data_IF_593363669386
#
_entry.id   IF_593363669386
#
_cell.length_a   1.000
_cell.length_b   1.000
_cell.length_c   1.000
_cell.angle_alpha   90.00
_cell.angle_beta   90.00
_cell.angle_gamma   90.00
#
_symmetry.space_group_name_H-M   'P 1'
#
loop_
_entity.id
_entity.type
_entity.pdbx_description
1 polymer ?
#
# COMPACT_ATOMS: atom_id res chain seq x y z
N UNK A 1 5.84 -14.40 18.22
CA UNK A 1 5.11 -14.25 17.08
C UNK A 1 4.70 -13.49 16.95
N UNK A 2 4.79 -12.35 16.64
CA UNK A 2 3.86 -11.41 15.99
C UNK A 2 2.40 -11.77 15.40
N UNK A 3 1.61 -11.78 15.46
CA UNK A 3 0.26 -11.91 14.90
C UNK A 3 -0.32 -11.41 14.19
N UNK A 4 -0.11 -11.48 12.55
CA UNK A 4 -0.19 -10.62 11.51
C UNK A 4 -1.89 -10.18 11.75
N UNK A 5 -2.43 -8.92 11.19
CA UNK A 5 -3.56 -8.75 11.55
C UNK A 5 -4.31 -9.42 10.68
N UNK A 6 -3.81 -9.67 9.26
CA UNK A 6 -4.45 -10.15 8.09
C UNK A 6 -4.65 -11.34 8.38
N UNK A 7 -4.65 -12.17 9.64
CA UNK A 7 -5.42 -13.00 9.96
C UNK A 7 -7.01 -13.20 10.76
N UNK A 8 -7.61 -11.70 11.05
CA UNK A 8 -8.78 -11.50 11.28
C UNK A 8 -9.50 -11.85 10.09
N UNK A 9 -9.27 -11.65 8.85
CA UNK A 9 -10.10 -12.04 7.71
C UNK A 9 -9.48 -12.35 6.12
N UNK A 10 -7.98 -12.81 6.24
CA UNK A 10 -7.20 -13.06 5.13
C UNK A 10 -6.75 -14.31 5.47
N UNK A 11 -6.19 -15.01 4.24
CA UNK A 11 -5.17 -15.90 4.25
C UNK A 11 -3.98 -15.53 4.03
N UNK A 12 -2.83 -15.84 5.32
CA UNK A 12 -1.59 -15.82 5.31
C UNK A 12 -1.05 -16.74 4.80
N UNK A 13 0.39 -16.16 4.40
CA UNK A 13 1.60 -16.80 3.88
C UNK A 13 2.07 -18.31 4.44
N UNK A 14 1.91 -18.20 5.75
CA UNK A 14 2.05 -19.01 6.37
C UNK A 14 0.76 -20.20 6.96
N UNK A 15 -0.24 -20.04 6.03
CA UNK A 15 -1.33 -20.75 6.40
C UNK A 15 -1.03 -21.83 5.11
N UNK A 16 -0.17 -21.94 4.22
CA UNK A 16 0.37 -22.67 3.33
C UNK A 16 1.78 -22.68 3.32
N UNK A 17 2.52 -22.23 4.03
CA UNK A 17 3.74 -22.62 4.26
C UNK A 17 4.60 -22.61 5.03
N UNK A 18 5.66 -23.02 5.84
CA UNK A 18 6.12 -23.17 6.76
C UNK A 18 7.17 -22.49 7.03
N UNK A 19 7.42 -22.30 8.24
CA UNK A 19 8.56 -21.18 9.00
C UNK A 19 10.15 -21.08 8.18
N UNK A 20 10.26 -22.59 8.29
CA UNK A 20 11.86 -22.67 7.17
C UNK A 20 11.88 -22.50 5.72
N UNK A 21 11.15 -21.87 5.07
CA UNK A 21 11.30 -21.88 3.76
C UNK A 21 12.50 -21.59 3.04
N UNK A 22 13.38 -20.84 3.62
CA UNK A 22 14.69 -20.46 3.04
C UNK A 22 15.62 -21.50 3.44
N UNK A 23 16.73 -21.99 2.41
CA UNK A 23 18.19 -22.81 2.55
C UNK A 23 19.16 -21.93 3.44
N UNK A 24 18.83 -20.77 3.32
CA UNK A 24 20.23 -19.46 3.99
C UNK A 24 19.08 -19.15 5.48
N UNK A 25 20.10 -19.29 6.29
CA UNK A 25 19.24 -19.15 7.46
C UNK A 25 19.26 -16.99 8.19
N UNK A 26 19.96 -16.95 7.49
CA UNK A 26 20.09 -15.29 7.05
C UNK A 26 18.51 -14.89 6.54
N UNK A 27 18.24 -15.62 5.74
CA UNK A 27 17.31 -15.06 4.85
C UNK A 27 15.71 -15.96 5.62
N UNK A 28 16.08 -16.44 6.14
CA UNK A 28 14.38 -17.00 7.31
C UNK A 28 14.71 -15.97 8.49
N UNK A 29 15.52 -15.70 9.08
CA UNK A 29 15.99 -14.56 10.20
C UNK A 29 15.18 -12.96 9.58
N UNK A 30 15.20 -12.74 8.24
CA UNK A 30 14.41 -11.74 7.77
C UNK A 30 13.36 -11.35 7.87
N UNK A 31 12.68 -12.42 8.06
CA UNK A 31 11.12 -12.73 8.03
C UNK A 31 10.63 -12.30 9.38
N UNK A 32 11.46 -12.43 10.36
CA UNK A 32 11.01 -11.40 11.59
C UNK A 32 10.81 -10.02 11.64
N UNK A 33 11.21 -9.48 10.46
CA UNK A 33 11.76 -7.97 10.22
C UNK A 33 10.61 -7.21 9.21
N UNK A 34 11.14 -8.43 7.52
CA UNK A 34 10.60 -7.77 6.48
C UNK A 34 9.57 -9.27 6.66
N UNK A 35 8.26 -8.19 5.94
CA UNK A 35 7.46 -8.99 5.41
C UNK A 35 7.66 -9.98 4.09
N UNK A 36 6.86 -11.09 3.79
CA UNK A 36 7.43 -12.11 2.67
C UNK A 36 7.14 -11.03 1.47
N UNK A 37 6.13 -10.69 1.16
CA UNK A 37 5.67 -9.54 -0.06
C UNK A 37 6.44 -8.59 -0.06
N UNK A 38 7.59 -8.30 0.37
CA UNK A 38 8.44 -7.17 0.61
C UNK A 38 9.49 -7.82 -0.59
N UNK A 39 9.61 -9.06 -0.63
CA UNK A 39 10.88 -9.43 -1.41
C UNK A 39 10.06 -10.57 -2.69
N UNK A 40 8.72 -11.00 -2.47
CA UNK A 40 8.32 -11.76 -3.60
C UNK A 40 7.41 -10.86 -4.00
N UNK A 41 6.52 -9.76 -3.95
CA UNK A 41 5.81 -9.09 -4.62
C UNK A 41 7.15 -7.72 -5.13
N UNK A 42 8.06 -7.60 -6.09
CA UNK A 42 8.82 -6.52 -6.37
C UNK A 42 7.93 -5.42 -6.97
N UNK A 43 6.82 -5.65 -7.84
CA UNK A 43 6.15 -4.90 -8.28
C UNK A 43 4.98 -5.06 -8.58
N UNK A 44 3.96 -3.92 -8.57
CA UNK A 44 2.44 -4.17 -8.84
C UNK A 44 1.82 -3.96 -10.01
N UNK A 45 0.86 -4.38 -9.83
CA UNK A 45 0.29 -4.03 -11.39
C UNK A 45 1.28 -4.07 -12.77
N UNK A 46 1.36 -5.77 -12.90
CA UNK A 46 2.16 -6.68 -13.87
C UNK A 46 1.46 -6.63 -14.85
N UNK A 47 0.50 -7.22 -14.53
CA UNK A 47 -0.58 -7.25 -16.24
C UNK A 47 -1.62 -6.09 -16.17
N UNK A 48 -2.32 -6.05 -15.30
CA UNK A 48 -2.98 -4.58 -14.80
C UNK A 48 -2.93 -3.46 -14.74
N UNK A 49 -3.15 -2.40 -14.76
CA UNK A 49 -2.56 -0.91 -14.49
C UNK A 49 -3.54 -0.36 -13.03
N UNK A 50 -2.77 0.01 -12.60
CA UNK A 50 -3.08 0.73 -11.20
C UNK A 50 -3.54 2.08 -11.21
N UNK A 51 -4.39 1.92 -10.36
CA UNK A 51 -4.97 3.93 -10.43
C UNK A 51 -3.57 4.41 -9.41
N UNK A 52 -2.56 5.21 -9.62
CA UNK A 52 -2.14 6.18 -8.94
C UNK A 52 -2.18 7.57 -8.62
N UNK A 53 -2.89 7.97 -9.27
CA UNK A 53 -3.28 9.93 -8.91
C UNK A 53 -4.83 9.80 -9.25
N UNK A 54 -5.50 10.69 -8.72
CA UNK A 54 -7.07 11.20 -8.77
C UNK A 54 -6.68 12.56 -8.53
N UNK A 55 -6.74 13.41 -9.12
CA UNK A 55 -7.10 15.02 -9.58
C UNK A 55 -8.82 15.63 -9.58
N UNK A 56 -9.19 15.62 -8.48
CA UNK A 56 -10.17 16.29 -8.19
C UNK A 56 -10.48 17.35 -8.59
N UNK A 57 -9.64 18.30 -8.73
CA UNK A 57 -9.65 19.83 -8.99
C UNK A 57 -10.49 20.00 -10.51
N UNK A 58 -10.01 18.57 -11.34
CA UNK A 58 -10.33 18.39 -12.82
C UNK A 58 -11.79 18.38 -12.80
N UNK A 59 -12.35 18.33 -11.68
CA UNK A 59 -14.10 17.91 -11.97
C UNK A 59 -15.00 19.05 -12.89
N UNK A 60 -15.78 18.63 -13.50
CA UNK A 60 -16.75 19.74 -14.16
C UNK A 60 -16.62 20.06 -15.19
N UNK A 61 -14.64 20.01 -15.76
CA UNK A 61 -14.82 20.66 -16.92
C UNK A 61 -15.18 19.69 -18.32
N UNK A 62 -15.38 20.67 -19.12
CA UNK A 62 -15.76 20.01 -20.23
C UNK A 62 -14.12 19.74 -21.15
N UNK A 63 -13.22 18.36 -21.03
CA UNK A 63 -12.55 18.21 -21.59
C UNK A 63 -13.06 16.68 -22.93
N UNK A 64 -12.04 16.87 -23.81
CA UNK A 64 -12.44 16.43 -24.73
C UNK A 64 -11.78 14.64 -24.68
N UNK A 65 -11.83 14.24 -23.82
CA UNK A 65 -10.99 12.87 -23.04
C UNK A 65 -12.26 11.86 -22.97
N UNK A 66 -12.20 11.00 -23.78
CA UNK A 66 -13.26 9.91 -23.82
C UNK A 66 -12.80 8.75 -23.13
N UNK A 67 -11.42 8.74 -23.09
CA UNK A 67 -10.83 7.49 -22.27
C UNK A 67 -11.11 7.90 -20.83
N UNK A 68 -12.18 6.53 -20.03
CA UNK A 68 -12.72 6.60 -18.38
C UNK A 68 -11.53 6.72 -17.72
N UNK A 69 -10.29 5.88 -17.95
CA UNK A 69 -9.20 5.89 -17.53
C UNK A 69 -8.46 6.99 -17.37
N UNK A 70 -8.65 7.96 -17.95
CA UNK A 70 -7.99 9.22 -18.02
C UNK A 70 -8.77 10.36 -17.43
N UNK A 71 -10.36 10.43 -17.49
CA UNK A 71 -10.76 11.55 -17.35
C UNK A 71 -12.28 11.17 -17.36
N UNK A 72 -12.97 11.51 -16.01
CA UNK A 72 -14.44 11.47 -15.66
C UNK A 72 -14.81 12.80 -15.65
N UNK A 73 -16.07 13.91 -16.33
CA UNK A 73 -16.44 14.72 -15.70
C UNK A 73 -16.86 14.63 -14.30
N UNK A 74 -17.42 13.78 -13.81
CA UNK A 74 -17.95 13.58 -12.12
C UNK A 74 -17.01 13.66 -11.55
N UNK A 75 -15.31 12.96 -11.53
CA UNK A 75 -14.83 12.82 -10.94
C UNK A 75 -13.43 13.23 -10.93
N UNK A 76 -13.09 14.12 -12.02
CA UNK A 76 -11.98 14.70 -12.69
C UNK A 76 -10.77 13.67 -13.32
N UNK A 77 -9.96 14.18 -13.04
CA UNK A 77 -8.43 12.87 -13.85
C UNK A 77 -7.94 11.99 -13.03
N UNK A 78 -7.24 10.84 -13.67
CA UNK A 78 -6.66 9.95 -13.18
C UNK A 78 -5.47 10.06 -14.11
N UNK A 79 -4.52 8.71 -13.04
CA UNK A 79 -3.17 8.26 -13.68
C UNK A 79 -2.82 6.73 -13.53
N UNK A 80 -3.19 5.64 -14.13
CA UNK A 80 -2.78 4.77 -13.55
C UNK A 80 -1.34 4.09 -14.37
N UNK A 81 -0.53 3.31 -14.00
CA UNK A 81 0.67 2.83 -13.77
C UNK A 81 0.49 1.58 -14.45
N UNK A 82 1.59 0.62 -15.02
CA UNK A 82 1.80 -0.67 -14.67
C UNK A 82 3.63 -0.80 -13.82
N UNK A 83 3.61 -2.01 -13.68
CA UNK A 83 4.62 -2.18 -12.82
C UNK A 83 5.35 -1.38 -11.98
N UNK A 84 4.45 -0.61 -11.02
CA UNK A 84 4.83 0.24 -10.11
C UNK A 84 5.58 -0.67 -8.92
N UNK A 85 6.88 -0.13 -8.98
CA UNK A 85 7.68 -0.39 -7.75
C UNK A 85 6.64 0.46 -6.29
N UNK A 86 6.79 -0.74 -5.31
CA UNK A 86 6.43 -0.68 -4.21
C UNK A 86 7.43 0.60 -3.51
N UNK A 87 6.61 1.61 -2.59
CA UNK A 87 6.85 2.18 -1.52
C UNK A 87 7.25 1.92 -0.13
N UNK A 88 8.17 1.44 0.36
CA UNK A 88 7.90 0.33 1.87
C UNK A 88 8.43 1.56 3.01
N UNK A 89 7.12 0.61 4.07
CA UNK A 89 6.96 1.29 5.48
C UNK A 89 7.06 -0.01 6.64
N UNK A 90 7.24 0.60 7.20
CA UNK A 90 6.71 -0.35 8.91
C UNK A 90 5.39 -0.45 8.91
N UNK A 91 4.88 -1.90 8.96
CA UNK A 91 3.47 -1.66 9.50
C UNK A 91 3.01 -3.13 10.15
N UNK A 92 2.56 -2.69 11.68
CA UNK A 92 2.14 -3.62 12.50
C UNK A 92 0.70 -4.39 12.37
N UNK A 93 0.43 -3.82 10.66
CA UNK A 93 -1.28 -4.43 10.67
C UNK A 93 -1.91 -3.71 10.80
N UNK A 94 -1.95 -2.36 11.54
CA UNK A 94 -3.01 -0.93 12.16
C UNK A 94 -2.57 -0.08 10.95
N UNK A 95 -3.41 0.83 10.64
CA UNK A 95 -3.46 1.91 9.79
C UNK A 95 -3.70 3.30 11.03
N UNK A 96 -3.66 4.38 11.04
CA UNK A 96 -4.31 5.48 11.15
C UNK A 96 -5.02 5.99 10.47
N UNK A 97 -6.28 6.43 10.84
CA UNK A 97 -7.31 6.98 9.45
C UNK A 97 -7.77 8.11 10.00
N UNK A 98 -7.48 8.83 8.78
CA UNK A 98 -8.16 10.45 9.09
C UNK A 98 -9.70 10.52 9.28
N UNK A 99 -9.95 11.45 9.89
CA UNK A 99 -11.49 11.20 10.35
C UNK A 99 -11.96 12.63 10.22
N UNK A 100 -13.51 12.85 9.64
CA UNK A 100 -14.06 13.78 9.75
C UNK A 100 -14.40 14.55 10.97
N UNK A 101 -13.96 15.89 10.90
CA UNK A 101 -13.54 17.15 11.56
C UNK A 101 -11.85 17.15 12.38
N UNK A 102 -11.18 16.04 11.55
CA UNK A 102 -9.60 16.37 11.61
C UNK A 102 -9.02 17.77 10.96
N UNK A 103 -8.42 18.19 11.67
CA UNK A 103 -7.45 19.40 11.15
C UNK A 103 -6.88 18.82 9.66
N UNK A 104 -6.94 19.43 8.68
CA UNK A 104 -6.41 19.32 7.51
C UNK A 104 -4.87 20.72 7.72
N UNK A 105 -3.75 20.61 7.26
CA UNK A 105 -3.05 21.42 7.25
C UNK A 105 -2.69 21.99 5.42
N UNK A 106 -2.96 22.98 5.04
CA UNK A 106 -3.01 23.62 3.65
C UNK A 106 -2.09 23.85 3.01
N UNK A 107 -0.54 23.85 4.21
CA UNK A 107 0.98 23.62 4.19
C UNK A 107 1.25 22.12 3.80
N UNK A 108 0.81 21.30 4.21
CA UNK A 108 1.73 19.85 4.54
C UNK A 108 0.51 19.18 3.37
N UNK A 109 1.01 17.82 2.69
CA UNK A 109 -0.09 16.83 2.18
C UNK A 109 -0.01 16.16 2.92
N UNK A 110 -1.72 15.90 3.54
CA UNK A 110 -2.41 15.15 4.45
C UNK A 110 -2.29 13.45 4.27
N UNK A 111 -1.65 12.81 4.89
CA UNK A 111 -1.92 11.45 4.21
C UNK A 111 -2.77 10.89 5.57
N UNK A 112 -3.89 10.06 4.47
CA UNK A 112 -5.36 9.56 5.45
C UNK A 112 -4.73 8.50 5.65
N UNK A 113 -4.65 7.60 5.29
CA UNK A 113 -4.32 6.04 5.91
C UNK A 113 -3.03 5.92 6.09
N UNK A 114 -1.74 6.08 6.69
CA UNK A 114 -0.43 5.85 6.57
C UNK A 114 -0.59 4.94 7.51
N UNK A 115 0.48 3.48 7.30
CA UNK A 115 0.15 2.64 8.04
C UNK A 115 0.95 2.50 9.44
N UNK A 116 0.71 1.90 10.58
CA UNK A 116 1.33 2.33 11.71
C UNK A 116 2.41 1.28 12.22
N UNK A 117 3.11 1.38 13.12
CA UNK A 117 4.42 0.76 13.31
C UNK A 117 6.07 1.57 13.10
N UNK A 118 6.61 0.86 13.69
CA UNK A 118 7.91 1.29 13.53
C UNK A 118 9.49 0.49 14.24
N UNK A 119 10.27 0.78 14.03
CA UNK A 119 11.63 -0.20 13.97
C UNK A 119 11.53 -1.15 15.17
N UNK A 120 10.64 -0.22 16.37
CA UNK A 120 10.91 -0.64 17.97
C UNK A 120 9.58 -1.63 17.95
N UNK A 121 8.46 -1.71 16.97
CA UNK A 121 7.35 -2.20 17.41
C UNK A 121 7.51 -3.62 16.69
N UNK A 122 7.52 -4.09 18.14
CA UNK A 122 7.84 -6.37 17.52
C UNK A 122 7.23 -6.71 16.54
N UNK A 123 5.83 -6.07 16.61
CA UNK A 123 4.85 -6.82 15.56
C UNK A 123 5.19 -6.01 14.33
N UNK A 124 5.84 -4.96 14.00
CA UNK A 124 6.15 -4.12 13.05
C UNK A 124 6.62 -4.99 11.86
N UNK A 125 6.77 -5.16 10.35
CA UNK A 125 7.80 -5.48 9.83
C UNK A 125 7.88 -4.48 8.46
N UNK A 126 8.56 -4.36 7.52
CA UNK A 126 8.78 -3.87 6.57
C UNK A 126 8.18 -4.42 5.36
N UNK A 127 7.01 -3.38 4.94
CA UNK A 127 5.78 -3.86 4.10
C UNK A 127 6.16 -3.29 2.71
N UNK A 128 5.80 -3.43 1.65
CA UNK A 128 5.56 -2.59 0.58
C UNK A 128 3.95 -2.10 0.07
N UNK A 129 4.10 -0.85 -0.25
CA UNK A 129 2.64 -0.42 -0.20
C UNK A 129 2.93 0.45 -1.43
N UNK A 130 1.54 0.36 -2.32
CA UNK A 130 1.06 1.52 -2.96
C UNK A 130 0.48 2.99 -2.61
N UNK A 131 1.50 4.04 -3.30
CA UNK A 131 0.88 5.37 -2.75
C UNK A 131 -0.09 5.36 -3.69
N UNK A 132 -1.27 6.08 -3.33
CA UNK A 132 -2.20 6.82 -4.10
C UNK A 132 -2.39 8.16 -3.59
N UNK A 133 -2.25 9.04 -4.53
CA UNK A 133 -2.22 10.90 -4.82
C UNK A 133 -3.62 11.14 -5.28
#
# INVERSE_FOLDING_TARGET
>A
MGVSVERANGVDCLDCHENDLHRDQRIDAHTNTVACQTCHIPEFAVDDPTKMTWDWSTAGQDLDIKDKHQYMKIKGSFKYDTRVTPEYDWYNGTNKRYLLGDKISPEKTTRLNPPLGDIYDANARITPFKIHR
#
